data_IF_999202307931
#
_entry.id   IF_999202307931
#
_cell.length_a   1.000
_cell.length_b   1.000
_cell.length_c   1.000
_cell.angle_alpha   90.00
_cell.angle_beta   90.00
_cell.angle_gamma   90.00
#
_symmetry.space_group_name_H-M   'P 1'
#
loop_
_entity.id
_entity.type
_entity.pdbx_description
1 polymer ?
#
# COMPACT_ATOMS: atom_id res chain seq x y z
N UNK A 1 14.17 -3.22 5.78
CA UNK A 1 12.88 -3.64 7.19
C UNK A 1 13.03 -5.26 7.83
N UNK A 2 13.23 -4.90 8.92
CA UNK A 2 13.01 -6.19 9.77
C UNK A 2 12.02 -6.75 10.43
N UNK A 3 11.59 -7.67 9.93
CA UNK A 3 10.26 -8.30 10.18
C UNK A 3 10.25 -9.25 11.56
N UNK A 4 10.86 -8.95 12.34
CA UNK A 4 11.18 -10.09 13.39
C UNK A 4 9.85 -9.58 14.26
N UNK A 5 9.74 -10.98 15.07
CA UNK A 5 8.62 -10.97 15.59
C UNK A 5 9.12 -10.39 17.16
N UNK A 6 9.76 -9.87 17.42
CA UNK A 6 10.64 -9.51 18.68
C UNK A 6 10.48 -8.47 18.64
N UNK A 7 10.33 -7.53 17.54
CA UNK A 7 9.95 -5.98 17.10
C UNK A 7 8.40 -5.80 17.49
N UNK A 8 7.69 -6.77 17.22
CA UNK A 8 6.38 -6.49 17.37
C UNK A 8 5.18 -7.08 18.68
N UNK A 9 4.60 -6.00 19.20
CA UNK A 9 3.85 -6.06 20.33
C UNK A 9 2.23 -6.23 20.02
N UNK A 10 1.59 -6.61 20.68
CA UNK A 10 0.19 -7.04 20.61
C UNK A 10 -0.31 -7.47 19.02
N UNK A 11 -0.05 -8.60 18.55
CA UNK A 11 -0.59 -9.10 17.43
C UNK A 11 -1.83 -9.96 17.37
N UNK A 12 -2.68 -8.96 17.05
CA UNK A 12 -4.05 -9.71 16.67
C UNK A 12 -4.22 -9.84 15.74
N UNK A 13 -5.41 -11.12 15.49
CA UNK A 13 -5.91 -11.80 13.93
C UNK A 13 -6.32 -10.07 13.44
N UNK A 14 -6.20 -9.95 12.12
CA UNK A 14 -6.76 -8.93 11.41
C UNK A 14 -7.94 -8.77 10.96
N UNK A 15 -8.88 -8.04 11.12
CA UNK A 15 -10.35 -8.00 10.37
C UNK A 15 -10.63 -8.21 9.18
N UNK A 16 -9.24 -7.74 8.53
CA UNK A 16 -8.77 -7.96 7.05
C UNK A 16 -8.55 -9.20 6.91
N UNK A 17 -9.46 -10.32 5.54
CA UNK A 17 -9.02 -11.35 5.77
C UNK A 17 -8.63 -11.69 3.91
N UNK A 18 -9.25 -12.80 3.35
CA UNK A 18 -8.40 -13.06 2.01
C UNK A 18 -9.31 -12.46 0.53
N UNK A 19 -10.64 -12.36 1.48
CA UNK A 19 -11.22 -11.08 0.26
C UNK A 19 -11.01 -9.61 0.19
N UNK A 20 -10.63 -9.21 1.49
CA UNK A 20 -9.92 -7.96 1.46
C UNK A 20 -8.42 -7.94 0.69
N UNK A 21 -7.98 -9.20 0.71
CA UNK A 21 -6.58 -8.95 -0.37
C UNK A 21 -7.28 -9.18 -2.00
N UNK A 22 -8.23 -9.70 -2.32
CA UNK A 22 -8.85 -10.00 -3.74
C UNK A 22 -9.32 -9.34 -4.14
N UNK A 23 -9.58 -7.87 -3.43
CA UNK A 23 -10.26 -6.87 -3.61
C UNK A 23 -9.08 -5.56 -4.38
N UNK A 24 -7.52 -6.18 -3.58
CA UNK A 24 -6.57 -4.77 -4.22
C UNK A 24 -6.37 -5.55 -5.66
N UNK A 25 -6.40 -4.05 -6.21
CA UNK A 25 -5.82 -4.16 -7.74
C UNK A 25 -3.99 -4.07 -8.24
N UNK A 26 -3.35 -4.63 -7.93
CA UNK A 26 -1.63 -4.54 -8.42
C UNK A 26 -1.91 -4.33 -9.74
N UNK A 27 -1.34 -2.82 -10.00
CA UNK A 27 -0.93 -1.69 -11.12
C UNK A 27 0.31 -1.72 -11.32
N UNK A 28 0.40 -1.60 -12.46
CA UNK A 28 2.19 -1.31 -13.04
C UNK A 28 2.07 0.29 -13.50
N UNK A 29 3.12 0.88 -12.95
CA UNK A 29 2.88 2.37 -13.35
C UNK A 29 4.26 3.01 -13.35
N UNK A 30 4.95 3.88 -14.40
CA UNK A 30 5.56 4.61 -14.55
C UNK A 30 5.30 6.30 -13.97
N UNK A 31 6.65 6.78 -13.01
CA UNK A 31 6.18 7.78 -12.95
C UNK A 31 6.49 8.52 -13.53
N UNK A 32 5.97 9.79 -13.20
CA UNK A 32 5.53 11.13 -14.38
C UNK A 32 6.31 11.51 -14.77
N UNK A 33 8.03 11.60 -13.68
CA UNK A 33 8.95 11.98 -14.29
C UNK A 33 10.32 10.78 -14.92
N UNK A 34 9.74 9.96 -15.00
CA UNK A 34 10.47 8.97 -15.81
C UNK A 34 9.67 8.66 -17.46
N UNK A 35 11.00 8.37 -17.93
CA UNK A 35 10.84 8.60 -19.48
C UNK A 35 10.15 6.89 -20.16
N UNK A 36 9.64 7.11 -21.12
CA UNK A 36 8.66 5.96 -20.93
C UNK A 36 9.67 4.59 -21.33
N UNK A 37 11.04 4.45 -21.42
CA UNK A 37 11.78 3.48 -21.65
C UNK A 37 11.76 3.19 -19.84
N UNK A 38 11.85 3.01 -19.25
CA UNK A 38 11.90 2.77 -17.78
C UNK A 38 10.97 1.56 -17.66
N UNK A 39 11.28 0.63 -16.93
CA UNK A 39 10.35 -0.57 -16.65
C UNK A 39 9.35 -0.02 -15.79
N UNK A 40 8.17 -0.69 -16.00
CA UNK A 40 7.04 -0.49 -14.60
C UNK A 40 7.41 -0.92 -13.39
N UNK A 41 6.86 0.32 -12.60
CA UNK A 41 6.76 -0.13 -11.33
C UNK A 41 5.66 -0.97 -10.95
N UNK A 42 5.56 -2.14 -9.92
CA UNK A 42 4.72 -3.05 -9.58
C UNK A 42 4.52 -2.16 -8.02
N UNK A 43 3.00 -1.61 -8.01
CA UNK A 43 2.65 -1.30 -6.85
C UNK A 43 1.05 -1.44 -6.79
N UNK A 44 0.87 -0.68 -5.66
CA UNK A 44 -0.61 0.14 -5.51
C UNK A 44 -1.19 1.30 -5.59
N UNK A 45 -2.37 1.84 -6.18
CA UNK A 45 -2.80 2.97 -5.90
C UNK A 45 -3.43 3.63 -4.94
N UNK A 46 -2.80 4.36 -4.09
CA UNK A 46 -3.27 4.39 -2.79
C UNK A 46 -4.99 4.84 -2.31
N UNK A 47 -5.66 5.22 -3.82
CA UNK A 47 -6.68 5.53 -3.04
C UNK A 47 -7.60 4.65 -3.46
N UNK A 48 -6.86 3.34 -4.54
CA UNK A 48 -7.33 2.39 -4.38
C UNK A 48 -7.78 1.36 -3.34
N UNK A 49 -6.51 1.22 -2.10
CA UNK A 49 -6.22 0.99 -1.16
C UNK A 49 -6.96 1.44 -0.24
N UNK A 50 -7.26 2.93 -0.30
CA UNK A 50 -7.94 3.55 0.63
C UNK A 50 -9.82 3.50 1.11
N UNK A 51 -10.05 2.70 -0.33
CA UNK A 51 -11.83 1.84 -0.55
C UNK A 51 -11.74 0.84 0.43
N UNK A 52 -10.76 0.06 0.31
CA UNK A 52 -10.61 -1.11 1.02
C UNK A 52 -9.93 -1.53 2.06
N UNK A 53 -9.12 -0.92 2.34
CA UNK A 53 -8.05 -0.57 3.52
C UNK A 53 -7.93 0.68 3.75
N UNK A 54 -8.78 1.58 4.37
CA UNK A 54 -8.50 2.98 5.33
C UNK A 54 -7.44 3.15 5.95
N UNK A 55 -7.05 2.23 6.79
CA UNK A 55 -6.17 2.23 7.91
C UNK A 55 -4.86 2.39 7.36
N UNK A 56 -4.67 1.71 6.12
CA UNK A 56 -3.19 1.31 5.61
C UNK A 56 -2.75 2.84 4.77
N UNK A 57 -4.06 3.67 4.85
CA UNK A 57 -3.13 5.20 3.53
C UNK A 57 -3.41 6.18 4.41
N UNK A 58 -2.40 6.69 5.03
CA UNK A 58 -2.03 8.10 5.60
C UNK A 58 -2.30 8.95 4.94
N UNK A 59 -2.56 10.68 5.21
CA UNK A 59 -2.43 11.60 4.33
C UNK A 59 -1.38 12.19 4.74
N UNK A 60 -0.18 13.01 3.99
CA UNK A 60 0.91 13.20 3.93
C UNK A 60 0.63 14.54 4.42
N UNK A 61 1.12 15.62 4.91
CA UNK A 61 0.66 16.87 5.50
C UNK A 61 0.53 18.12 3.91
N UNK A 62 1.11 17.36 2.88
CA UNK A 62 0.75 18.07 1.46
C UNK A 62 -0.16 17.50 0.81
N UNK A 63 -1.32 16.82 1.82
CA UNK A 63 -2.56 16.27 0.88
C UNK A 63 -2.29 15.18 -0.09
N UNK A 64 -1.17 14.35 -0.21
CA UNK A 64 -1.19 13.05 -1.07
C UNK A 64 -1.41 12.29 0.05
N UNK A 65 -1.73 11.29 -0.71
CA UNK A 65 -2.22 10.00 -0.06
C UNK A 65 -0.98 8.46 -0.03
N UNK A 66 -0.69 8.27 0.94
CA UNK A 66 0.23 7.08 0.92
C UNK A 66 0.03 5.95 1.86
N UNK A 67 0.90 4.91 1.68
CA UNK A 67 0.66 4.25 2.08
C UNK A 67 1.49 3.77 3.35
N UNK A 68 0.76 3.36 4.47
CA UNK A 68 1.86 2.94 5.54
C UNK A 68 2.34 1.93 5.74
N UNK A 69 4.11 2.25 5.28
CA UNK A 69 4.68 0.96 4.58
C UNK A 69 5.92 0.56 5.93
#
# INVERSE_FOLDING_TARGET
CSSDLNLKKNVENSAYGLDTIMALNPVEFNWKSEENSISKSLGFIAQDIEIVIPKLVSIDGNGNRELNT
#
